data_IF_561592254094
#
_entry.id   IF_561592254094
#
_cell.length_a   1.000
_cell.length_b   1.000
_cell.length_c   1.000
_cell.angle_alpha   90.00
_cell.angle_beta   90.00
_cell.angle_gamma   90.00
#
_symmetry.space_group_name_H-M   'P 1'
#
loop_
_entity.id
_entity.type
_entity.pdbx_description
1 polymer ?
#
# COMPACT_ATOMS: atom_id res chain seq x y z
N UNK A 1 74.64 24.18 -30.52
CA UNK A 1 73.68 24.68 -30.09
C UNK A 1 72.65 23.47 -29.59
N UNK A 2 72.64 23.67 -27.91
CA UNK A 2 71.36 23.06 -27.38
C UNK A 2 70.43 23.45 -26.97
N UNK A 3 69.05 23.30 -27.74
CA UNK A 3 68.20 24.48 -27.12
C UNK A 3 67.58 24.05 -25.83
N UNK A 4 67.35 24.89 -25.07
CA UNK A 4 67.00 24.53 -23.39
C UNK A 4 65.35 23.85 -23.74
N UNK A 5 65.22 22.75 -23.61
CA UNK A 5 64.18 22.03 -23.66
C UNK A 5 63.56 21.73 -22.05
N UNK A 6 64.25 22.09 -20.78
CA UNK A 6 63.56 21.47 -19.71
C UNK A 6 62.83 22.78 -19.33
N UNK A 7 62.57 24.66 -19.80
CA UNK A 7 61.27 25.00 -19.02
C UNK A 7 60.76 24.63 -19.67
N UNK A 8 60.45 24.23 -21.05
CA UNK A 8 59.21 24.05 -21.94
C UNK A 8 58.74 22.67 -21.37
N UNK A 9 59.15 21.72 -21.26
CA UNK A 9 58.76 20.44 -20.45
C UNK A 9 58.22 20.90 -19.09
N UNK A 10 59.13 21.54 -18.33
CA UNK A 10 58.43 22.06 -17.06
C UNK A 10 57.20 22.29 -16.85
N UNK A 11 56.55 23.27 -18.07
CA UNK A 11 55.26 24.21 -17.93
C UNK A 11 54.32 23.47 -18.47
N UNK A 12 54.34 22.22 -19.54
CA UNK A 12 53.68 21.49 -19.54
C UNK A 12 53.48 20.21 -19.01
N UNK A 13 54.09 20.22 -17.98
CA UNK A 13 53.68 19.11 -16.77
C UNK A 13 53.18 19.81 -15.82
N UNK A 14 53.52 21.08 -15.31
CA UNK A 14 52.98 21.63 -14.54
C UNK A 14 51.28 22.75 -15.09
N UNK A 15 51.12 22.25 -16.37
CA UNK A 15 50.05 22.64 -17.09
C UNK A 15 48.87 21.01 -17.28
N UNK A 16 49.47 20.25 -17.62
CA UNK A 16 48.53 18.90 -17.47
C UNK A 16 48.68 18.34 -16.22
N UNK A 17 48.97 18.92 -14.84
CA UNK A 17 49.19 18.66 -13.80
C UNK A 17 47.80 19.06 -13.09
N UNK A 18 47.75 20.64 -13.34
CA UNK A 18 46.44 21.58 -13.02
C UNK A 18 45.07 21.20 -14.06
N UNK A 19 45.40 21.09 -15.26
CA UNK A 19 44.27 20.14 -16.12
C UNK A 19 43.48 19.13 -15.12
N UNK A 20 44.51 17.90 -14.91
CA UNK A 20 43.91 16.69 -14.49
C UNK A 20 43.40 17.16 -12.71
N UNK A 21 44.33 18.19 -11.89
CA UNK A 21 43.67 18.52 -10.61
C UNK A 21 42.00 18.98 -11.02
N UNK A 22 41.69 20.10 -12.18
CA UNK A 22 40.84 20.43 -12.16
C UNK A 22 39.82 19.11 -13.04
N UNK A 23 39.68 18.18 -13.36
CA UNK A 23 39.18 17.46 -13.96
C UNK A 23 38.77 16.73 -12.75
N UNK A 24 39.56 16.67 -11.96
CA UNK A 24 39.45 15.34 -10.63
C UNK A 24 38.46 16.10 -9.99
N UNK A 25 38.29 17.85 -9.42
CA UNK A 25 37.31 18.44 -9.23
C UNK A 25 36.27 18.39 -9.80
N UNK A 26 35.98 18.36 -10.77
CA UNK A 26 34.87 18.92 -11.81
C UNK A 26 34.03 17.45 -11.32
N UNK A 27 34.84 16.40 -11.89
CA UNK A 27 33.97 15.21 -11.74
C UNK A 27 33.55 14.88 -10.51
N UNK A 28 34.12 15.10 -9.50
CA UNK A 28 33.59 14.76 -7.94
C UNK A 28 32.69 15.76 -7.71
N UNK A 29 32.75 17.12 -7.79
CA UNK A 29 31.75 17.97 -8.04
C UNK A 29 30.54 17.46 -8.13
N UNK A 30 30.59 16.90 -9.52
CA UNK A 30 29.11 16.24 -10.29
C UNK A 30 28.39 14.97 -9.41
N UNK A 31 29.58 14.39 -9.23
CA UNK A 31 29.29 12.92 -8.34
C UNK A 31 28.54 14.15 -7.08
N UNK A 32 29.31 13.99 -6.19
CA UNK A 32 28.76 14.85 -4.90
C UNK A 32 27.15 15.80 -5.22
N UNK A 33 26.90 15.92 -6.05
CA UNK A 33 25.57 17.12 -6.31
C UNK A 33 24.72 15.75 -6.98
N UNK A 34 24.92 14.73 -7.69
CA UNK A 34 24.14 13.78 -8.16
C UNK A 34 23.72 13.24 -6.96
N UNK A 35 24.90 12.31 -5.79
CA UNK A 35 24.24 11.60 -4.72
C UNK A 35 23.72 12.40 -3.71
N UNK A 36 23.90 14.23 -3.72
CA UNK A 36 23.15 14.67 -2.94
C UNK A 36 21.78 15.09 -3.26
N UNK A 37 20.97 15.23 -4.45
CA UNK A 37 20.01 15.30 -5.10
C UNK A 37 19.39 13.64 -5.13
N UNK A 38 19.75 12.74 -4.84
CA UNK A 38 19.24 11.33 -4.90
C UNK A 38 19.35 11.14 -2.79
N UNK A 39 20.24 11.58 -2.50
CA UNK A 39 19.93 11.41 -0.94
C UNK A 39 18.34 12.40 -0.89
N UNK A 40 18.31 13.78 -1.02
CA UNK A 40 17.10 14.80 -0.81
C UNK A 40 16.05 13.93 -1.56
N UNK A 41 15.87 13.46 -2.83
CA UNK A 41 14.68 12.45 -3.30
C UNK A 41 14.39 11.36 -2.30
N UNK A 42 15.47 10.27 -1.93
CA UNK A 42 15.47 9.22 -1.33
C UNK A 42 14.47 9.66 0.58
N UNK A 43 14.87 11.07 1.20
CA UNK A 43 14.68 11.56 2.65
C UNK A 43 13.33 11.66 2.32
N UNK A 44 12.94 12.45 0.85
CA UNK A 44 11.63 12.62 0.35
C UNK A 44 10.38 11.94 0.38
N UNK A 45 10.52 10.59 -0.24
CA UNK A 45 10.03 9.41 -0.57
C UNK A 45 9.87 9.06 0.55
N UNK A 46 11.04 8.82 1.47
CA UNK A 46 11.03 7.79 2.88
C UNK A 46 9.61 8.69 3.90
N UNK A 47 9.42 10.32 3.77
CA UNK A 47 8.35 10.88 4.19
C UNK A 47 6.93 10.67 3.82
N UNK A 48 7.00 10.57 2.27
CA UNK A 48 6.08 10.52 1.90
C UNK A 48 5.21 8.87 1.94
N UNK A 49 6.12 8.50 1.88
CA UNK A 49 6.40 6.75 2.56
C UNK A 49 5.35 6.51 3.86
N UNK A 50 5.91 7.26 4.69
CA UNK A 50 5.90 6.75 5.99
C UNK A 50 3.83 7.43 6.11
N UNK A 51 3.87 8.87 5.64
CA UNK A 51 2.31 9.62 5.49
C UNK A 51 1.36 8.22 4.97
N UNK A 52 1.66 8.02 3.83
CA UNK A 52 0.97 6.80 3.36
C UNK A 52 0.91 5.63 4.06
N UNK A 53 1.78 5.08 4.45
CA UNK A 53 1.57 4.26 5.47
C UNK A 53 0.80 4.11 6.68
N UNK A 54 0.85 5.19 7.45
CA UNK A 54 -0.31 6.05 8.40
C UNK A 54 -1.63 6.55 8.24
N UNK A 55 -1.61 7.19 6.71
CA UNK A 55 -3.06 6.91 6.66
C UNK A 55 -3.74 6.00 6.49
N UNK A 56 -3.08 4.99 5.31
CA UNK A 56 -3.54 3.48 5.08
C UNK A 56 -3.58 2.53 6.29
N UNK A 57 -2.89 2.35 6.61
CA UNK A 57 -2.68 1.68 8.13
C UNK A 57 -3.88 1.71 8.91
N UNK A 58 -4.23 2.80 9.17
CA UNK A 58 -5.79 3.05 10.48
C UNK A 58 -6.57 2.75 9.62
N UNK A 59 -7.03 3.16 8.47
CA UNK A 59 -8.07 2.48 7.73
C UNK A 59 -8.08 0.79 7.85
N UNK A 60 -6.71 -0.03 7.30
CA UNK A 60 -6.75 -1.11 7.50
C UNK A 60 -7.42 -1.90 8.31
N UNK A 61 -6.33 -1.30 9.49
CA UNK A 61 -7.10 -1.78 11.29
C UNK A 61 -8.28 -2.24 11.77
N UNK A 62 -9.39 -1.50 10.75
CA UNK A 62 -10.45 -1.93 11.00
C UNK A 62 -11.49 -3.31 10.25
N UNK A 63 -10.66 -4.12 9.34
CA UNK A 63 -11.18 -5.18 9.03
C UNK A 63 -10.48 -6.34 10.31
N UNK A 64 -9.38 -6.45 10.61
CA UNK A 64 -9.29 -7.15 11.78
C UNK A 64 -9.56 -6.72 13.09
N UNK A 65 -10.21 -5.38 13.41
CA UNK A 65 -10.90 -5.42 14.52
C UNK A 65 -12.24 -5.23 15.04
N UNK A 66 -13.01 -5.51 13.65
CA UNK A 66 -14.00 -6.09 13.53
C UNK A 66 -14.09 -8.06 13.27
N UNK A 67 -13.23 -8.23 12.40
CA UNK A 67 -12.87 -9.63 12.72
C UNK A 67 -12.62 -9.97 14.64
N UNK A 68 -12.05 -9.29 14.85
CA UNK A 68 -11.74 -9.85 16.33
C UNK A 68 -12.58 -9.35 17.10
N UNK A 69 -13.89 -8.62 17.21
CA UNK A 69 -15.15 -8.42 17.63
C UNK A 69 -16.09 -9.52 17.49
N UNK A 70 -15.97 -9.84 16.32
CA UNK A 70 -16.62 -10.83 16.18
C UNK A 70 -16.75 -12.14 16.30
N UNK A 71 -15.08 -12.71 16.67
CA UNK A 71 -14.52 -13.62 17.66
C UNK A 71 -14.75 -13.62 19.06
N UNK A 72 -14.50 -12.41 19.17
CA UNK A 72 -14.90 -12.74 20.80
C UNK A 72 -16.75 -12.27 21.44
N UNK A 73 -17.03 -10.97 20.68
CA UNK A 73 -18.63 -11.31 21.12
C UNK A 73 -19.98 -12.70 20.35
N UNK A 74 -19.19 -12.68 19.29
CA UNK A 74 -19.73 -14.14 18.41
C UNK A 74 -19.21 -14.99 19.09
N UNK A 75 -19.26 -15.93 19.95
CA UNK A 75 -18.40 -17.00 20.24
C UNK A 75 -19.73 -18.14 20.43
N UNK A 76 -20.95 -17.65 20.12
CA UNK A 76 -22.22 -18.18 20.18
C UNK A 76 -22.89 -18.23 19.06
N UNK A 77 -22.90 -18.34 18.09
CA UNK A 77 -24.03 -18.43 16.68
C UNK A 77 -24.42 -19.69 15.64
N UNK A 78 -24.54 -20.88 16.01
CA UNK A 78 -25.57 -21.34 14.62
C UNK A 78 -27.05 -20.63 15.29
N UNK A 79 -27.25 -19.69 14.07
CA UNK A 79 -28.54 -19.17 13.70
C UNK A 79 -29.02 -18.05 14.56
N UNK A 80 -28.40 -16.80 14.34
CA UNK A 80 -29.19 -15.22 14.25
C UNK A 80 -30.00 -14.81 15.95
N UNK A 81 -29.13 -14.43 17.26
CA UNK A 81 -30.21 -13.85 18.01
C UNK A 81 -30.04 -12.51 17.17
N UNK A 82 -31.38 -11.96 17.50
CA UNK A 82 -31.99 -10.42 17.46
C UNK A 82 -31.74 -9.26 17.28
N UNK A 83 -30.39 -9.22 18.11
CA UNK A 83 -29.80 -7.80 18.31
C UNK A 83 -28.28 -7.47 17.61
N UNK A 84 -27.62 -8.73 16.77
CA UNK A 84 -26.34 -8.99 16.22
C UNK A 84 -26.16 -7.50 14.90
N UNK A 85 -27.08 -7.59 14.41
CA UNK A 85 -26.78 -6.75 13.61
C UNK A 85 -26.86 -5.29 14.28
N UNK A 86 -27.64 -5.11 14.85
CA UNK A 86 -27.98 -3.43 16.04
C UNK A 86 -26.07 -3.79 16.51
N UNK A 87 -25.70 -4.39 17.08
CA UNK A 87 -23.93 -4.60 17.76
C UNK A 87 -23.17 -4.26 16.94
N UNK A 88 -23.30 -4.17 15.55
CA UNK A 88 -22.45 -4.37 14.52
C UNK A 88 -22.22 -2.81 14.12
N UNK A 89 -23.96 -2.64 13.98
CA UNK A 89 -23.90 -1.18 13.27
C UNK A 89 -23.50 -0.65 14.50
N UNK A 90 -23.56 -0.17 15.52
CA UNK A 90 -23.33 0.73 16.20
C UNK A 90 -21.30 0.68 16.33
N UNK A 91 -20.92 -0.14 16.56
CA UNK A 91 -19.50 -0.59 16.55
C UNK A 91 -18.56 0.02 14.97
N UNK A 92 -19.77 0.00 13.82
CA UNK A 92 -19.00 0.00 12.21
C UNK A 92 -19.08 1.48 12.13
N UNK A 93 -20.54 1.99 12.84
CA UNK A 93 -20.55 3.88 12.54
C UNK A 93 -19.67 4.17 13.86
N UNK A 94 -19.23 3.71 14.47
CA UNK A 94 -17.96 3.73 15.41
C UNK A 94 -16.93 4.27 14.71
N UNK A 95 -16.11 3.17 13.85
CA UNK A 95 -15.03 3.24 13.15
C UNK A 95 -14.96 4.14 12.59
N UNK A 96 -16.13 3.77 11.32
CA UNK A 96 -16.48 4.90 10.39
C UNK A 96 -16.36 6.28 10.60
N UNK A 97 -16.58 6.66 12.02
CA UNK A 97 -16.79 8.25 12.19
C UNK A 97 -15.57 8.91 12.24
N UNK A 98 -14.22 7.97 12.63
CA UNK A 98 -13.22 8.52 12.75
C UNK A 98 -12.32 8.13 11.71
N UNK A 99 -12.84 7.53 10.08
CA UNK A 99 -11.89 7.37 9.65
C UNK A 99 -11.92 7.69 8.17
N UNK A 100 -12.28 8.91 7.87
CA UNK A 100 -12.94 9.88 6.92
C UNK A 100 -12.18 8.83 4.96
N UNK A 101 -12.97 8.63 4.01
CA UNK A 101 -12.29 7.73 2.64
C UNK A 101 -12.13 6.32 3.30
N UNK A 102 -12.79 5.75 4.07
CA UNK A 102 -13.02 4.67 4.10
C UNK A 102 -14.76 4.48 3.53
N UNK A 103 -15.00 3.66 2.29
CA UNK A 103 -16.13 3.16 1.46
C UNK A 103 -16.75 2.70 2.57
N UNK A 104 -16.66 1.39 2.89
CA UNK A 104 -17.17 0.41 3.12
C UNK A 104 -16.77 -0.67 4.26
N UNK A 105 -17.35 -1.02 5.25
CA UNK A 105 -16.77 -2.14 5.86
C UNK A 105 -17.89 -3.37 6.03
N UNK A 106 -17.70 -4.07 5.85
CA UNK A 106 -18.24 -5.66 5.44
C UNK A 106 -18.15 -6.90 6.30
N UNK A 107 -18.58 -7.52 6.43
CA UNK A 107 -18.90 -8.95 7.04
C UNK A 107 -18.90 -9.89 6.33
N UNK A 108 -18.86 -11.10 5.89
CA UNK A 108 -19.20 -12.23 5.16
C UNK A 108 -19.01 -13.65 5.77
N UNK A 109 -20.14 -14.40 5.97
CA UNK A 109 -20.45 -15.58 6.62
C UNK A 109 -20.33 -16.64 5.21
N UNK A 110 -19.05 -17.58 5.19
CA UNK A 110 -18.81 -18.36 4.51
C UNK A 110 -19.02 -17.63 2.45
N UNK A 111 -18.56 -16.36 3.02
CA UNK A 111 -18.52 -15.45 1.32
C UNK A 111 -19.49 -14.27 1.51
N UNK A 112 -20.51 -15.10 1.77
CA UNK A 112 -22.14 -14.36 1.98
C UNK A 112 -22.35 -13.39 2.69
N UNK A 113 -22.51 -11.89 2.33
CA UNK A 113 -22.29 -10.74 2.87
C UNK A 113 -23.24 -10.61 3.53
N UNK A 114 -23.12 -10.54 5.04
CA UNK A 114 -23.92 -10.72 6.00
C UNK A 114 -24.81 -8.93 6.45
N UNK A 115 -23.66 -8.19 6.58
CA UNK A 115 -23.18 -7.01 6.98
C UNK A 115 -23.08 -6.05 6.20
N UNK A 116 -23.08 -5.16 6.09
CA UNK A 116 -22.39 -3.83 5.92
C UNK A 116 -22.51 -2.42 6.05
N UNK A 117 -21.04 -1.40 5.91
CA UNK A 117 -21.17 -0.38 6.91
C UNK A 117 -21.04 0.37 5.66
N UNK A 118 -21.40 1.81 5.42
CA UNK A 118 -22.64 2.35 6.01
C UNK A 118 -23.45 2.05 4.95
N UNK A 119 -24.90 1.21 5.57
CA UNK A 119 -25.48 0.64 4.44
C UNK A 119 -26.58 1.39 3.60
N UNK A 120 -26.93 2.55 3.84
CA UNK A 120 -27.64 3.03 3.07
C UNK A 120 -26.92 3.26 1.92
N UNK A 121 -25.99 3.20 1.39
CA UNK A 121 -24.39 3.27 0.17
C UNK A 121 -24.32 1.84 -0.66
N UNK A 122 -24.99 0.70 0.22
CA UNK A 122 -24.07 -0.50 0.29
C UNK A 122 -25.34 -1.28 0.08
N UNK A 123 -26.22 -1.09 0.40
CA UNK A 123 -27.59 -2.44 0.89
C UNK A 123 -27.40 -2.93 -0.41
N UNK A 124 -27.20 -2.93 -1.51
CA UNK A 124 -26.97 -3.73 -2.73
C UNK A 124 -25.93 -4.62 -2.42
N UNK A 125 -25.12 -5.19 -1.65
CA UNK A 125 -24.03 -5.57 -1.50
C UNK A 125 -24.47 -7.04 -0.44
N UNK A 126 -25.60 -7.01 0.40
CA UNK A 126 -25.87 -8.23 0.87
C UNK A 126 -26.52 -8.91 0.47
N UNK A 127 -26.48 -10.12 0.83
CA UNK A 127 -26.42 -11.75 0.45
C UNK A 127 -25.56 -11.92 -0.63
N UNK A 128 -24.76 -10.99 -1.42
CA UNK A 128 -24.27 -11.39 -2.56
C UNK A 128 -23.05 -12.22 -1.75
N UNK A 129 -22.62 -13.18 -2.70
CA UNK A 129 -21.27 -14.35 -2.65
C UNK A 129 -20.00 -13.67 -2.99
N UNK A 130 -19.39 -13.43 -2.37
CA UNK A 130 -17.81 -12.77 -2.35
C UNK A 130 -17.23 -13.38 -3.55
N UNK A 131 -17.17 -14.80 -3.29
CA UNK A 131 -16.47 -15.72 -4.19
C UNK A 131 -16.96 -15.90 -5.44
N UNK A 132 -17.87 -15.16 -6.21
CA UNK A 132 -18.71 -15.33 -7.62
C UNK A 132 -18.23 -13.90 -8.21
N UNK A 133 -17.99 -12.97 -7.32
CA UNK A 133 -16.89 -11.62 -8.01
C UNK A 133 -16.12 -11.83 -8.90
N UNK A 134 -15.91 -11.98 -10.28
CA UNK A 134 -14.56 -11.98 -11.17
C UNK A 134 -13.69 -11.76 -10.65
N UNK A 135 -13.49 -10.46 -9.98
CA UNK A 135 -12.18 -10.05 -9.44
C UNK A 135 -11.91 -10.55 -8.58
N UNK A 136 -12.78 -10.49 -7.59
CA UNK A 136 -11.81 -10.55 -6.06
C UNK A 136 -12.29 -12.07 -5.50
N UNK A 137 -13.39 -12.95 -6.19
CA UNK A 137 -13.77 -13.98 -5.50
C UNK A 137 -12.32 -15.29 -5.99
N UNK A 138 -11.64 -15.06 -7.08
CA UNK A 138 -10.32 -15.98 -7.09
C UNK A 138 -9.33 -15.74 -6.06
N UNK A 139 -9.24 -14.62 -6.19
CA UNK A 139 -7.91 -14.09 -4.96
C UNK A 139 -8.60 -14.50 -3.36
N UNK A 140 -9.54 -14.76 -3.23
CA UNK A 140 -10.38 -15.19 -1.94
C UNK A 140 -10.28 -16.24 -1.60
N UNK A 141 -10.48 -17.09 -3.04
CA UNK A 141 -10.45 -18.72 -2.83
C UNK A 141 -9.27 -19.19 -2.18
N UNK A 142 -8.09 -18.46 -3.05
CA UNK A 142 -6.86 -19.29 -3.01
C UNK A 142 -5.90 -18.40 -1.42
N UNK A 143 -6.76 -17.34 -1.26
CA UNK A 143 -6.47 -16.68 -0.23
C UNK A 143 -6.66 -16.79 1.55
N UNK A 144 -7.65 -17.60 1.35
CA UNK A 144 -8.28 -18.25 2.53
C UNK A 144 -8.20 -20.16 2.23
N UNK A 145 -7.90 -20.29 1.43
CA UNK A 145 -7.24 -21.80 1.30
C UNK A 145 -6.12 -22.00 2.15
N UNK A 146 -5.51 -20.76 1.64
CA UNK A 146 -3.93 -20.39 2.74
C UNK A 146 -4.27 -19.61 4.18
N UNK A 147 -4.92 -19.35 4.75
CA UNK A 147 -5.34 -18.77 5.86
C UNK A 147 -4.76 -17.05 5.66
N UNK A 148 -4.53 -16.27 4.73
CA UNK A 148 -4.15 -15.35 4.18
C UNK A 148 -5.06 -14.11 3.88
N UNK A 149 -4.68 -12.91 4.51
CA UNK A 149 -5.77 -12.04 4.17
C UNK A 149 -5.16 -11.06 2.64
N UNK A 150 -6.08 -11.14 1.96
CA UNK A 150 -6.41 -10.45 0.38
C UNK A 150 -6.59 -8.88 -0.15
N UNK A 151 -5.63 -8.60 -0.82
CA UNK A 151 -6.08 -7.28 -1.08
C UNK A 151 -6.23 -6.62 -2.51
N UNK A 152 -7.52 -6.30 -3.12
CA UNK A 152 -7.60 -5.89 -4.39
C UNK A 152 -7.46 -4.40 -4.42
N UNK A 153 -6.66 -4.08 -5.89
CA UNK A 153 -7.29 -2.94 -6.05
C UNK A 153 -7.92 -2.96 -7.58
N UNK A 154 -8.72 -1.58 -7.34
CA UNK A 154 -9.94 -1.84 -8.23
C UNK A 154 -10.25 0.00 -8.34
N UNK A 155 -10.49 -0.09 -9.81
CA UNK A 155 -10.69 1.38 -10.17
C UNK A 155 -12.37 1.19 -10.84
N UNK A 156 -12.93 1.89 -10.22
CA UNK A 156 -14.57 2.48 -10.48
C UNK A 156 -14.50 3.06 -11.79
N UNK A 157 -15.93 2.67 -12.40
CA UNK A 157 -16.58 3.79 -13.64
C UNK A 157 -16.66 4.94 -13.20
N UNK A 158 -15.55 5.63 -13.36
CA UNK A 158 -15.21 7.05 -13.03
C UNK A 158 -14.20 7.23 -12.55
N UNK A 159 -13.44 6.21 -12.70
CA UNK A 159 -11.73 6.40 -12.84
C UNK A 159 -11.18 6.56 -10.83
N UNK A 160 -12.01 6.39 -10.25
CA UNK A 160 -12.10 5.91 -8.51
C UNK A 160 -11.04 5.06 -8.22
N UNK A 161 -9.97 5.20 -7.62
CA UNK A 161 -9.27 3.83 -7.14
C UNK A 161 -9.39 3.47 -6.06
N UNK A 162 -9.81 2.10 -5.68
CA UNK A 162 -10.00 1.82 -4.51
C UNK A 162 -8.97 0.81 -4.10
N UNK A 163 -8.76 0.46 -2.61
CA UNK A 163 -8.16 -0.86 -2.52
C UNK A 163 -9.27 -1.52 -0.95
N UNK A 164 -9.78 -2.85 -2.03
CA UNK A 164 -10.38 -3.52 -0.44
C UNK A 164 -9.31 -4.53 0.37
N UNK A 165 -9.21 -4.52 1.46
CA UNK A 165 -8.63 -5.67 2.49
C UNK A 165 -9.67 -6.40 3.04
N UNK A 166 -9.47 -8.11 2.54
CA UNK A 166 -10.05 -8.78 3.40
C UNK A 166 -9.26 -10.13 4.48
N UNK A 167 -9.89 -9.98 5.56
CA UNK A 167 -9.58 -10.94 6.87
C UNK A 167 -10.05 -11.85 7.22
N UNK A 168 -9.60 -13.12 6.87
CA UNK A 168 -10.11 -14.25 7.49
C UNK A 168 -10.87 -14.12 8.94
N UNK A 169 -11.54 -14.88 9.20
CA UNK A 169 -12.44 -14.72 10.50
C UNK A 169 -12.57 -16.61 11.15
N UNK A 170 -11.61 -16.63 11.79
CA UNK A 170 -11.80 -18.00 12.61
C UNK A 170 -12.19 -18.08 13.90
N UNK A 171 -12.92 -19.51 13.58
CA UNK A 171 -13.68 -19.61 15.20
C UNK A 171 -12.60 -20.71 16.01
N UNK A 172 -12.40 -20.68 17.14
CA UNK A 172 -11.90 -21.84 17.84
C UNK A 172 -13.06 -23.15 17.52
N UNK A 173 -12.17 -24.59 17.08
CA UNK A 173 -12.81 -25.63 17.48
C UNK A 173 -13.44 -26.20 18.82
N UNK A 174 -12.60 -26.20 19.65
CA UNK A 174 -12.44 -26.12 20.88
C UNK A 174 -12.77 -24.75 21.96
N UNK A 175 -13.26 -24.57 22.88
CA UNK A 175 -13.32 -23.99 23.83
C UNK A 175 -11.51 -24.06 24.80
N UNK A 176 -10.94 -23.02 23.66
CA UNK A 176 -9.56 -22.58 24.25
C UNK A 176 -8.19 -23.25 23.37
N UNK A 177 -8.91 -24.28 22.52
CA UNK A 177 -8.38 -24.65 21.35
C UNK A 177 -7.17 -23.51 20.70
N UNK A 178 -6.11 -23.68 19.59
CA UNK A 178 -5.60 -23.19 18.74
C UNK A 178 -6.17 -23.55 17.42
N UNK A 179 -6.87 -24.69 16.98
CA UNK A 179 -6.94 -24.73 15.30
C UNK A 179 -8.15 -24.36 15.50
N UNK A 180 -8.82 -23.58 14.59
CA UNK A 180 -9.96 -22.73 13.98
C UNK A 180 -10.82 -23.35 12.94
N UNK A 181 -11.79 -23.20 12.73
CA UNK A 181 -12.51 -23.10 11.16
C UNK A 181 -12.90 -22.24 10.84
N UNK A 182 -13.03 -21.93 9.46
CA UNK A 182 -13.23 -20.65 8.94
C UNK A 182 -14.84 -20.38 8.66
N UNK A 183 -14.72 -19.18 9.40
CA UNK A 183 -16.36 -18.65 9.66
C UNK A 183 -16.79 -18.11 8.65
N UNK A 184 -15.51 -16.66 8.09
CA UNK A 184 -15.95 -16.04 7.12
C UNK A 184 -14.85 -15.18 6.96
N UNK A 185 -14.97 -13.94 6.54
CA UNK A 185 -14.08 -12.91 6.58
C UNK A 185 -14.86 -11.24 6.47
N UNK A 186 -14.18 -10.70 7.32
CA UNK A 186 -14.38 -9.28 7.40
C UNK A 186 -13.57 -7.97 6.32
N UNK A 187 -14.26 -7.86 6.03
CA UNK A 187 -13.80 -6.31 4.08
C UNK A 187 -13.84 -5.15 4.56
N UNK A 188 -13.11 -4.10 4.29
CA UNK A 188 -12.88 -3.06 4.49
C UNK A 188 -12.70 -2.40 2.98
N UNK A 189 -13.32 -1.41 2.43
CA UNK A 189 -13.24 -0.58 0.98
C UNK A 189 -12.60 0.44 1.42
N UNK A 190 -11.56 0.97 0.87
CA UNK A 190 -10.92 2.31 1.19
C UNK A 190 -10.80 3.23 -0.34
N UNK A 191 -10.78 4.41 -0.10
CA UNK A 191 -11.07 5.53 -0.95
C UNK A 191 -9.37 5.97 -1.21
N UNK A 192 -8.64 5.25 -2.09
CA UNK A 192 -7.13 5.07 -1.96
C UNK A 192 -6.92 6.70 -2.96
N UNK A 193 -6.93 6.90 -3.57
CA UNK A 193 -7.57 8.68 -4.37
C UNK A 193 -7.14 9.61 -2.72
N UNK A 194 -8.14 9.65 -2.15
CA UNK A 194 -8.32 10.12 -0.67
C UNK A 194 -6.45 9.86 -0.02
N UNK A 195 -6.45 8.57 -0.13
CA UNK A 195 -5.15 7.86 1.08
C UNK A 195 -4.36 9.30 0.31
N UNK A 196 -3.92 9.20 -0.99
CA UNK A 196 -2.89 9.14 -2.00
C UNK A 196 -2.86 10.45 -1.66
N UNK A 197 -3.88 11.78 -1.42
CA UNK A 197 -3.65 13.25 -1.26
C UNK A 197 -3.69 13.60 0.02
N UNK A 198 -4.39 13.06 1.23
CA UNK A 198 -4.04 13.20 2.48
C UNK A 198 -2.32 12.96 2.94
N UNK A 199 -1.50 11.88 2.19
CA UNK A 199 -0.16 11.47 2.32
C UNK A 199 0.80 12.51 1.05
N UNK A 200 0.03 13.31 0.56
CA UNK A 200 0.57 14.21 -0.22
C UNK A 200 1.51 13.92 -1.74
N UNK A 201 0.86 11.81 -2.05
CA UNK A 201 1.20 11.71 -3.24
C UNK A 201 0.55 12.88 -4.24
N UNK A 202 -0.62 13.32 -4.53
CA UNK A 202 -0.93 14.08 -5.55
C UNK A 202 -1.28 15.21 -5.04
N UNK A 203 -1.11 16.34 -5.72
CA UNK A 203 -1.09 18.14 -5.22
C UNK A 203 -0.04 18.75 -6.52
N UNK A 204 0.03 20.10 -6.60
CA UNK A 204 0.61 20.64 -7.27
C UNK A 204 2.05 21.32 -6.87
N UNK A 205 2.49 20.92 -5.88
CA UNK A 205 3.80 20.93 -5.46
C UNK A 205 4.74 20.07 -5.37
N UNK A 206 4.17 18.66 -6.68
CA UNK A 206 5.60 17.85 -7.20
C UNK A 206 6.49 17.96 -7.63
N UNK A 207 7.79 18.52 -7.09
CA UNK A 207 8.78 17.83 -8.20
C UNK A 207 9.49 16.75 -8.32
N UNK A 208 8.82 15.67 -7.57
CA UNK A 208 8.81 14.33 -8.24
C UNK A 208 7.85 13.78 -8.67
N UNK A 209 8.39 12.63 -9.66
CA UNK A 209 7.01 12.10 -10.49
C UNK A 209 7.28 10.58 -9.99
N UNK A 210 6.32 9.99 -9.36
CA UNK A 210 5.99 9.13 -8.30
C UNK A 210 5.13 7.67 -9.10
N UNK A 211 5.52 6.31 -8.86
CA UNK A 211 4.86 5.56 -8.91
C UNK A 211 4.96 4.41 -7.98
N UNK A 212 3.81 3.75 -7.73
CA UNK A 212 3.84 2.53 -6.84
C UNK A 212 3.42 1.22 -7.63
N UNK A 213 4.23 0.30 -7.18
CA UNK A 213 4.24 -0.93 -7.84
C UNK A 213 3.52 -2.71 -5.78
N UNK A 214 3.10 -3.41 -6.53
CA UNK A 214 3.36 -4.48 -5.71
C UNK A 214 4.36 -5.38 -5.85
N UNK A 215 5.02 -5.97 -5.23
CA UNK A 215 5.53 -7.69 -5.54
C UNK A 215 7.14 -7.35 -6.14
N UNK A 216 7.33 -7.82 -7.31
CA UNK A 216 8.76 -7.91 -7.77
C UNK A 216 8.36 -7.02 -8.95
N UNK A 217 9.66 -6.16 -8.29
CA UNK A 217 9.67 -4.40 -9.31
C UNK A 217 10.62 -5.18 -10.93
N UNK A 218 10.71 -6.32 -10.99
CA UNK A 218 11.03 -6.85 -12.07
C UNK A 218 10.22 -7.40 -13.05
N UNK A 219 9.29 -7.23 -12.35
CA UNK A 219 7.97 -7.68 -13.45
C UNK A 219 7.07 -6.42 -13.35
N UNK A 220 7.14 -5.39 -13.89
CA UNK A 220 6.26 -3.89 -13.54
C UNK A 220 5.03 -4.48 -14.42
N UNK A 221 4.68 -5.38 -14.86
CA UNK A 221 3.45 -5.87 -16.01
C UNK A 221 2.48 -6.11 -15.33
N UNK A 222 2.81 -7.48 -14.18
CA UNK A 222 1.74 -7.86 -13.49
C UNK A 222 1.55 -6.78 -10.99
N UNK A 223 2.75 -5.95 -11.58
CA UNK A 223 2.94 -5.75 -9.73
C UNK A 223 2.16 -4.29 -10.15
N UNK A 224 2.42 -3.09 -11.47
CA UNK A 224 1.93 -1.44 -11.31
C UNK A 224 0.23 -1.27 -10.72
N UNK A 225 1.06 -0.19 -9.57
CA UNK A 225 -0.61 0.15 -9.13
C UNK A 225 -1.23 1.65 -9.59
N UNK A 226 0.02 2.61 -9.48
CA UNK A 226 -0.55 4.24 -9.81
C UNK A 226 1.04 4.53 -10.23
N UNK A 227 0.83 5.24 -11.08
CA UNK A 227 1.65 6.47 -11.42
C UNK A 227 2.14 6.21 -12.93
N UNK A 228 3.38 6.85 -13.78
CA UNK A 228 4.02 6.63 -14.72
C UNK A 228 4.74 5.21 -14.57
N UNK A 229 4.57 4.07 -15.46
CA UNK A 229 5.41 2.80 -15.08
C UNK A 229 6.33 2.89 -16.08
N UNK A 230 7.08 3.71 -16.88
CA UNK A 230 7.96 4.11 -17.05
C UNK A 230 9.28 4.96 -16.35
N UNK A 231 8.49 5.24 -14.72
CA UNK A 231 9.47 5.51 -14.00
C UNK A 231 11.00 3.99 -13.19
N UNK A 232 10.12 2.86 -13.16
CA UNK A 232 10.67 2.27 -13.36
C UNK A 232 12.07 1.24 -14.14
N UNK A 233 12.19 2.32 -15.25
CA UNK A 233 13.42 1.84 -16.39
C UNK A 233 13.98 3.19 -16.00
N UNK A 234 14.07 4.52 -15.76
CA UNK A 234 15.17 5.34 -15.65
C UNK A 234 15.75 5.84 -14.24
N UNK A 235 16.27 4.42 -13.89
CA UNK A 235 17.24 4.73 -12.68
C UNK A 235 16.48 5.90 -11.08
N UNK A 236 15.51 4.82 -11.25
CA UNK A 236 14.17 5.69 -10.21
C UNK A 236 14.99 5.54 -8.95
N UNK A 237 14.80 6.18 -7.54
CA UNK A 237 14.82 6.20 -5.99
C UNK A 237 13.73 5.03 -5.12
N UNK A 238 13.96 4.21 -5.16
CA UNK A 238 12.87 3.22 -4.69
C UNK A 238 12.68 3.26 -3.17
N UNK A 239 11.89 2.85 -2.58
CA UNK A 239 11.64 2.88 -1.18
C UNK A 239 10.54 2.01 -0.82
N UNK A 240 11.33 0.74 0.25
CA UNK A 240 9.62 0.09 0.35
C UNK A 240 8.34 0.30 1.23
N UNK A 241 7.48 0.23 0.90
CA UNK A 241 6.28 1.06 1.22
C UNK A 241 5.43 -0.66 2.23
N UNK A 242 5.69 0.07 3.34
CA UNK A 242 5.36 -1.33 4.39
C UNK A 242 3.96 -1.05 5.03
N UNK A 243 2.67 -1.85 4.72
CA UNK A 243 1.89 -1.41 5.84
C UNK A 243 1.13 -2.22 6.09
N UNK A 244 0.93 -2.47 7.73
CA UNK A 244 0.81 -3.96 8.21
C UNK A 244 1.61 -4.92 7.75
N UNK A 245 1.38 -6.40 7.47
CA UNK A 245 2.33 -7.35 7.19
C UNK A 245 2.76 -7.17 5.56
N UNK A 246 2.43 -6.55 4.83
CA UNK A 246 2.40 -6.21 3.64
C UNK A 246 3.49 -5.22 3.11
N UNK A 247 4.33 -5.88 1.72
CA UNK A 247 5.54 -4.72 1.55
C UNK A 247 4.69 -4.32 0.21
N UNK A 248 5.03 -3.43 -0.08
CA UNK A 248 4.79 -3.08 -1.70
C UNK A 248 5.90 -2.18 -2.57
#
# INVERSE_FOLDING_TARGET
>A
MKRPVAPALLGLITGLALMFAVYTVYTSAGKQRYDHERAQVASRINTLQARFAESLGARMHLAPHMASFIRTEYNVLPDAEDNTEEELGVLAEDFLRHQPGVIRLLVAKDGIIQYVAPMEENELLLGKDLYLDPVVGILLKTGMDQDKPVITFTRADGGKMTLSWYVPVHFPETPGGTAGYLWGLSGVTIDLDQVLKESGFVGQDHQLQLAIATGDINDPATSWILGDRSLFTNDPVYADLRVQNLTW
#
